data_IF_774793426856
#
_entry.id   IF_774793426856
#
_cell.length_a   1.000
_cell.length_b   1.000
_cell.length_c   1.000
_cell.angle_alpha   90.00
_cell.angle_beta   90.00
_cell.angle_gamma   90.00
#
_symmetry.space_group_name_H-M   'P 1'
#
loop_
_entity.id
_entity.type
_entity.pdbx_description
1 polymer ?
#
# COMPACT_ATOMS: atom_id res chain seq x y z
N UNK A 1 -2.33 2.35 11.87
CA UNK A 1 -1.37 1.34 10.96
C UNK A 1 -0.92 0.05 11.92
N UNK A 2 -1.12 -1.05 10.90
CA UNK A 2 -0.23 -2.27 11.87
C UNK A 2 0.29 -3.17 11.17
N UNK A 3 1.46 -3.80 11.87
CA UNK A 3 2.61 -4.61 11.21
C UNK A 3 2.03 -6.04 10.97
N UNK A 4 2.33 -5.85 9.42
CA UNK A 4 2.24 -7.95 9.08
C UNK A 4 3.65 -8.73 9.12
N UNK A 5 3.56 -9.39 9.62
CA UNK A 5 4.79 -10.23 9.98
C UNK A 5 4.51 -11.86 9.08
N UNK A 6 5.25 -11.44 7.81
CA UNK A 6 5.53 -12.40 6.69
C UNK A 6 5.81 -13.54 7.29
N UNK A 7 5.65 -15.32 6.68
CA UNK A 7 6.19 -16.26 7.00
C UNK A 7 7.42 -16.56 6.68
N UNK A 8 7.95 -15.66 5.21
CA UNK A 8 9.62 -15.46 4.81
C UNK A 8 9.84 -14.71 4.07
N UNK A 9 10.77 -14.10 4.66
CA UNK A 9 11.72 -12.38 3.67
C UNK A 9 12.63 -13.38 3.73
N UNK A 10 13.24 -13.28 1.88
CA UNK A 10 14.65 -14.12 2.02
C UNK A 10 15.55 -12.80 2.34
N UNK A 11 16.73 -13.50 2.78
CA UNK A 11 17.94 -12.59 3.37
C UNK A 11 18.72 -11.48 2.58
N UNK A 12 18.32 -10.26 2.43
CA UNK A 12 19.01 -9.43 1.77
C UNK A 12 18.90 -8.25 1.21
N UNK A 13 19.27 -7.25 1.70
CA UNK A 13 18.50 -5.39 1.99
C UNK A 13 17.22 -5.60 2.76
N UNK A 14 17.36 -5.56 4.03
CA UNK A 14 16.23 -5.16 5.17
C UNK A 14 14.84 -4.66 4.42
N UNK A 15 14.00 -4.94 3.68
CA UNK A 15 13.06 -4.68 3.10
C UNK A 15 12.45 -3.96 3.84
N UNK A 16 11.45 -2.62 3.84
CA UNK A 16 11.35 -2.09 5.30
C UNK A 16 9.75 -2.36 5.76
N UNK A 17 9.67 -2.41 6.94
CA UNK A 17 8.72 -3.07 7.60
C UNK A 17 7.22 -3.42 6.64
N UNK A 18 7.02 -5.15 6.74
CA UNK A 18 5.87 -4.69 5.76
C UNK A 18 4.34 -4.53 6.94
N UNK A 19 3.20 -3.42 6.09
CA UNK A 19 2.25 -2.80 6.98
C UNK A 19 0.92 -2.62 6.10
N UNK A 20 -0.09 -2.44 6.86
CA UNK A 20 -1.42 -2.48 5.96
C UNK A 20 -1.36 -1.49 6.32
N UNK A 21 -2.69 -0.27 6.23
CA UNK A 21 -2.70 0.86 5.94
C UNK A 21 -3.95 1.28 5.53
N UNK A 22 -4.99 1.97 6.75
CA UNK A 22 -6.27 2.00 6.56
C UNK A 22 -6.33 3.55 7.32
N UNK A 23 -7.90 3.80 6.52
CA UNK A 23 -7.96 5.26 7.23
C UNK A 23 -8.70 5.00 8.25
N UNK A 24 -9.69 4.07 8.90
CA UNK A 24 -10.30 3.67 9.85
C UNK A 24 -10.04 2.27 9.81
N UNK A 25 -11.25 1.90 10.55
CA UNK A 25 -11.27 0.45 11.47
C UNK A 25 -11.62 -0.66 10.33
N UNK A 26 -12.47 -0.04 9.43
CA UNK A 26 -13.35 -0.69 7.93
C UNK A 26 -12.59 -0.62 6.74
N UNK A 27 -11.98 0.55 5.97
CA UNK A 27 -11.38 1.27 5.04
C UNK A 27 -9.85 0.95 5.06
N UNK A 28 -9.28 0.27 4.05
CA UNK A 28 -7.94 -0.63 3.76
C UNK A 28 -7.83 0.17 2.45
N UNK A 29 -6.09 0.32 2.84
CA UNK A 29 -5.60 1.10 0.90
C UNK A 29 -5.38 -0.54 0.39
N UNK A 30 -5.36 -0.46 -0.93
CA UNK A 30 -5.00 -1.70 -1.50
C UNK A 30 -4.42 -1.03 -3.11
N UNK A 31 -3.78 -1.19 -3.75
CA UNK A 31 -3.02 -1.55 -4.85
C UNK A 31 -3.78 -2.29 -6.10
N UNK A 32 -4.23 -1.82 -7.15
CA UNK A 32 -5.10 -2.98 -8.38
C UNK A 32 -4.20 -2.23 -9.36
N UNK A 33 -4.42 -2.82 -10.68
CA UNK A 33 -4.49 -3.12 -11.77
C UNK A 33 -5.73 -2.57 -12.29
N UNK A 34 -5.85 -1.51 -12.66
CA UNK A 34 -7.09 -0.79 -13.80
C UNK A 34 -6.57 -0.76 -15.53
N UNK A 35 -7.16 -0.96 -16.20
CA UNK A 35 -6.81 -0.20 -17.59
C UNK A 35 -5.99 -0.12 -17.71
N UNK A 36 -4.42 -1.16 -17.84
CA UNK A 36 -3.26 -0.94 -17.58
C UNK A 36 -1.90 -0.33 -16.94
N UNK A 37 -3.20 0.67 -15.68
CA UNK A 37 -2.73 1.54 -14.78
C UNK A 37 -3.20 1.01 -13.29
N UNK A 38 -1.42 0.91 -12.37
CA UNK A 38 -1.33 0.99 -11.48
C UNK A 38 -2.32 2.05 -10.54
N UNK A 39 -3.36 1.79 -9.72
CA UNK A 39 -4.66 2.72 -8.95
C UNK A 39 -4.34 2.01 -7.09
N UNK A 40 -4.43 3.61 -6.37
CA UNK A 40 -5.16 3.26 -5.61
C UNK A 40 -6.38 3.08 -4.96
N UNK A 41 -6.64 1.86 -4.41
CA UNK A 41 -8.08 1.90 -4.36
C UNK A 41 -8.34 1.76 -2.22
N UNK A 42 -9.35 1.44 -1.85
CA UNK A 42 -10.16 1.80 -0.80
C UNK A 42 -11.04 0.87 -0.63
N UNK A 43 -10.80 -0.21 -0.25
CA UNK A 43 -11.34 -1.30 0.04
C UNK A 43 -12.15 -1.38 1.35
N UNK A 44 -13.63 -2.08 1.31
CA UNK A 44 -13.96 -1.60 2.98
C UNK A 44 -14.08 -3.56 3.24
N UNK A 45 -13.86 -3.78 4.53
CA UNK A 45 -13.35 -4.72 5.40
C UNK A 45 -14.61 -5.47 5.09
N UNK A 46 -14.51 -6.88 4.21
CA UNK A 46 -15.68 -7.71 4.21
C UNK A 46 -15.43 -8.89 5.09
N UNK A 47 -15.25 -8.84 6.48
CA UNK A 47 -15.47 -9.46 7.42
C UNK A 47 -17.26 -9.39 7.94
N UNK A 48 -18.35 -8.78 6.92
CA UNK A 48 -19.10 -8.48 7.28
C UNK A 48 -20.06 -9.67 6.39
N UNK A 49 -19.77 -10.72 7.04
CA UNK A 49 -20.75 -12.10 6.48
C UNK A 49 -21.33 -12.21 5.42
N UNK A 50 -22.21 -11.17 4.09
CA UNK A 50 -22.76 -11.50 2.94
C UNK A 50 -22.50 -11.33 1.77
N UNK A 51 -21.16 -11.27 1.47
CA UNK A 51 -20.87 -11.57 -0.17
C UNK A 51 -19.87 -12.03 -0.76
N UNK A 52 -18.86 -13.29 0.13
CA UNK A 52 -18.03 -13.50 -0.01
C UNK A 52 -17.80 -15.19 -0.14
N UNK A 53 -18.71 -15.67 -0.56
CA UNK A 53 -18.73 -17.24 -0.03
C UNK A 53 -18.08 -18.10 -1.18
N UNK A 54 -17.29 -17.69 -2.05
CA UNK A 54 -16.99 -18.79 -3.12
C UNK A 54 -15.34 -18.49 -3.04
N UNK A 55 -14.57 -17.38 -3.19
CA UNK A 55 -13.21 -17.25 -3.13
C UNK A 55 -12.67 -17.37 -1.99
N UNK A 56 -13.03 -17.61 -0.60
CA UNK A 56 -11.85 -17.12 0.34
C UNK A 56 -10.74 -18.20 0.18
N UNK A 57 -11.21 -19.26 -0.18
CA UNK A 57 -10.32 -20.24 0.16
C UNK A 57 -8.98 -20.30 -1.02
N UNK A 58 -8.74 -19.93 -1.90
CA UNK A 58 -7.82 -20.18 -3.10
C UNK A 58 -7.05 -18.64 -2.66
N UNK A 59 -5.78 -18.75 -2.60
CA UNK A 59 -4.56 -17.97 -2.59
C UNK A 59 -4.87 -16.49 -2.69
N UNK A 60 -5.72 -15.75 -2.23
CA UNK A 60 -5.97 -14.33 -2.67
C UNK A 60 -5.14 -13.55 -2.36
N UNK A 61 -4.71 -13.01 -3.14
CA UNK A 61 -4.19 -11.94 -3.35
C UNK A 61 -4.13 -10.25 -2.60
N UNK A 62 -3.58 -11.11 -1.48
CA UNK A 62 -3.69 -10.34 -0.05
C UNK A 62 -2.29 -9.36 -0.40
N UNK A 63 -1.33 -9.57 -1.04
CA UNK A 63 -0.31 -8.65 -1.50
C UNK A 63 -1.01 -7.07 -1.44
N UNK A 64 -1.83 -7.03 -2.04
CA UNK A 64 -2.33 -5.86 -2.99
C UNK A 64 -2.88 -4.68 -1.56
N UNK A 65 -2.93 -5.33 -0.27
CA UNK A 65 -2.98 -4.52 0.88
C UNK A 65 -1.56 -4.02 1.28
N UNK A 66 -0.86 -5.06 0.82
CA UNK A 66 0.68 -4.66 2.05
C UNK A 66 1.89 -3.55 1.27
N UNK A 67 1.97 -3.22 2.05
CA UNK A 67 3.61 -2.00 1.70
C UNK A 67 4.33 -2.12 2.26
N UNK A 68 5.60 -1.96 1.66
CA UNK A 68 6.70 -1.73 2.79
C UNK A 68 6.96 -0.59 2.97
N UNK A 69 7.18 -0.23 4.82
CA UNK A 69 7.52 1.15 5.03
C UNK A 69 8.98 1.48 5.08
N UNK A 70 9.23 2.09 4.51
CA UNK A 70 10.90 2.50 4.72
C UNK A 70 10.93 4.07 5.37
N UNK A 71 11.32 4.13 6.32
CA UNK A 71 11.72 5.26 6.92
C UNK A 71 13.88 5.45 6.76
N UNK A 72 13.93 6.66 6.32
CA UNK A 72 14.93 7.40 5.99
C UNK A 72 14.94 8.40 6.50
N UNK A 73 16.29 8.93 6.91
CA UNK A 73 16.83 9.87 7.74
C UNK A 73 15.92 10.13 9.22
N UNK A 74 15.73 11.49 9.40
CA UNK A 74 15.17 11.33 11.18
C UNK A 74 13.88 11.03 11.19
N UNK A 75 12.72 12.06 10.01
CA UNK A 75 11.43 11.26 9.87
C UNK A 75 10.64 10.86 8.65
N UNK A 76 11.42 10.69 7.46
CA UNK A 76 10.24 10.69 6.15
C UNK A 76 10.64 9.31 5.64
N UNK A 77 9.21 8.80 5.93
CA UNK A 77 8.81 7.78 5.62
C UNK A 77 8.06 6.93 4.27
N UNK A 78 8.53 6.44 3.39
CA UNK A 78 8.16 5.77 1.95
C UNK A 78 7.22 5.06 2.22
N UNK A 79 6.18 4.82 1.22
CA UNK A 79 5.11 3.34 1.74
C UNK A 79 5.58 2.61 -0.17
N UNK A 80 6.15 1.75 -0.22
CA UNK A 80 5.84 0.95 -2.00
C UNK A 80 4.73 -0.31 -1.68
N UNK A 81 4.31 -0.50 -2.94
CA UNK A 81 3.58 -1.43 -2.92
C UNK A 81 4.42 -3.10 -3.20
N UNK A 82 3.84 -3.68 -2.08
CA UNK A 82 4.28 -5.28 -2.16
C UNK A 82 3.98 -6.17 -3.54
N UNK A 83 2.74 -5.94 -4.08
CA UNK A 83 2.20 -5.69 -5.28
C UNK A 83 3.00 -5.57 -6.23
N UNK A 84 3.08 -4.44 -6.87
CA UNK A 84 3.81 -3.41 -7.57
C UNK A 84 5.05 -2.92 -7.08
N UNK A 85 5.83 -3.32 -7.43
CA UNK A 85 7.30 -2.93 -6.86
C UNK A 85 7.66 -1.36 -7.98
N UNK A 86 8.04 -0.79 -7.14
CA UNK A 86 9.13 0.68 -7.27
C UNK A 86 7.50 1.69 -7.94
N UNK A 87 6.43 1.33 -7.30
CA UNK A 87 5.38 2.11 -7.30
C UNK A 87 4.53 2.46 -5.87
N UNK A 88 4.94 4.06 -5.09
CA UNK A 88 4.87 4.53 -4.28
C UNK A 88 3.06 4.83 -4.10
N UNK A 89 2.98 5.17 -2.64
CA UNK A 89 1.91 6.39 -2.50
C UNK A 89 2.41 7.84 -2.47
N UNK A 90 2.08 8.56 -3.24
CA UNK A 90 2.29 9.85 -3.02
C UNK A 90 1.33 10.87 -3.72
N UNK A 91 1.25 11.85 -3.56
CA UNK A 91 0.51 13.45 -3.70
C UNK A 91 0.81 14.21 -5.03
N UNK A 92 0.27 14.99 -5.22
CA UNK A 92 0.28 16.31 -5.95
C UNK A 92 1.25 16.72 -4.86
N UNK A 93 1.88 18.52 -5.61
CA UNK A 93 2.18 19.40 -4.86
C UNK A 93 0.87 20.43 -4.91
N UNK A 94 -0.36 20.20 -5.88
CA UNK A 94 -1.71 21.08 -5.66
C UNK A 94 -2.40 20.25 -4.58
N UNK A 95 -3.00 21.54 -3.97
CA UNK A 95 -4.39 20.81 -3.11
C UNK A 95 -5.18 20.46 -3.63
N UNK A 96 -6.06 19.77 -2.46
CA UNK A 96 -6.97 19.13 -2.66
C UNK A 96 -7.53 17.71 -4.05
N UNK A 97 -6.35 17.17 -4.28
CA UNK A 97 -5.97 16.31 -5.29
C UNK A 97 -5.98 15.07 -4.62
N UNK A 98 -6.06 13.25 -5.22
CA UNK A 98 -5.91 12.41 -4.90
C UNK A 98 -4.84 12.16 -4.58
N UNK A 99 -4.74 11.06 -3.34
CA UNK A 99 -3.53 10.04 -3.03
C UNK A 99 -3.54 9.30 -3.76
N UNK A 100 -2.28 8.92 -4.74
CA UNK A 100 -2.48 8.37 -6.03
C UNK A 100 -0.86 7.06 -5.80
N UNK A 101 -0.85 6.26 -6.64
CA UNK A 101 0.72 5.23 -6.68
C UNK A 101 1.25 6.34 -7.63
N UNK A 102 2.76 6.14 -7.90
CA UNK A 102 3.58 6.80 -9.40
C UNK A 102 4.64 6.12 -8.74
N UNK A 103 5.59 6.08 -9.89
CA UNK A 103 6.94 5.33 -10.23
C UNK A 103 7.92 6.66 -9.34
N UNK A 104 9.05 6.54 -8.26
CA UNK A 104 9.63 7.60 -8.25
C UNK A 104 10.44 8.53 -9.35
N UNK A 105 10.69 8.06 -10.16
CA UNK A 105 10.54 8.87 -11.65
C UNK A 105 9.62 10.21 -12.02
N UNK A 106 8.55 10.01 -11.23
CA UNK A 106 6.93 10.72 -11.78
C UNK A 106 7.48 12.26 -11.67
N UNK A 107 8.16 12.93 -12.66
CA UNK A 107 8.56 14.60 -11.90
C UNK A 107 7.40 15.68 -11.41
N UNK A 108 6.99 16.28 -10.38
CA UNK A 108 5.43 16.67 -9.76
C UNK A 108 5.40 16.11 -8.80
N UNK A 109 5.68 14.66 -8.01
CA UNK A 109 5.06 14.09 -7.42
C UNK A 109 5.98 13.98 -5.90
N UNK A 110 5.38 13.77 -4.54
CA UNK A 110 5.49 13.72 -3.59
C UNK A 110 5.36 12.51 -2.65
N UNK A 111 6.74 11.57 -2.60
CA UNK A 111 6.10 10.04 -1.84
C UNK A 111 6.88 10.16 -0.57
N UNK A 112 7.62 11.02 -0.04
CA UNK A 112 7.94 11.09 1.29
C UNK A 112 6.92 12.08 2.07
N UNK A 113 6.51 11.04 3.43
CA UNK A 113 5.62 11.60 4.76
C UNK A 113 6.59 11.39 5.90
N UNK A 114 5.93 12.30 6.60
CA UNK A 114 6.05 12.56 8.00
C UNK A 114 4.67 11.79 8.72
N UNK A 115 5.24 11.24 9.44
CA UNK A 115 4.29 9.63 10.28
C UNK A 115 4.76 10.09 12.09
N UNK A 116 3.49 10.52 12.29
CA UNK A 116 3.30 10.65 14.05
C UNK A 116 2.48 9.11 14.46
#
# INVERSE_FOLDING_TARGET
>A
MSRYIPFSVPPGDSPGLIVVLSINNNLYMSCRMEDNKVVLFLEVNINSHDQYHDDILTDRDMDRFLFYRKTTGISLTTFESVKFRGWYISTSQQENQPVELCKVDAANRLTSFRVN
#
